data_IF_171143005039
#
_entry.id   IF_171143005039
#
_cell.length_a   1.000
_cell.length_b   1.000
_cell.length_c   1.000
_cell.angle_alpha   90.00
_cell.angle_beta   90.00
_cell.angle_gamma   90.00
#
_symmetry.space_group_name_H-M   'P 1'
#
loop_
_entity.id
_entity.type
_entity.pdbx_description
1 polymer ?
#
# COMPACT_ATOMS: atom_id res chain seq x y z
N UNK A 1 -13.93 -5.52 12.66
CA UNK A 1 -12.64 -6.38 12.44
C UNK A 1 -12.78 -7.37 10.94
N UNK A 2 -14.39 -7.39 10.66
CA UNK A 2 -14.10 -8.77 9.61
C UNK A 2 -13.40 -8.19 7.94
N UNK A 3 -13.48 -6.45 7.26
CA UNK A 3 -13.01 -6.27 6.55
C UNK A 3 -11.22 -5.77 6.41
N UNK A 4 -10.96 -5.93 8.30
CA UNK A 4 -8.72 -5.75 8.03
C UNK A 4 -8.62 -6.60 7.25
N UNK A 5 -7.43 -5.69 6.53
CA UNK A 5 -6.09 -6.39 6.21
C UNK A 5 -5.44 -6.74 6.40
N UNK A 6 -4.55 -8.09 7.08
CA UNK A 6 -3.61 -8.30 7.23
C UNK A 6 -2.34 -8.51 6.45
N UNK A 7 -0.84 -7.77 6.75
CA UNK A 7 -0.14 -7.99 5.83
C UNK A 7 1.15 -8.36 6.51
N UNK A 8 2.09 -8.82 6.55
CA UNK A 8 3.33 -9.33 6.94
C UNK A 8 4.67 -8.60 6.15
N UNK A 9 4.93 -7.49 6.43
CA UNK A 9 5.83 -6.74 5.92
C UNK A 9 7.89 -7.62 7.04
N UNK A 10 7.94 -8.82 7.35
CA UNK A 10 8.35 -9.13 8.30
C UNK A 10 9.69 -9.89 6.90
N UNK A 11 10.51 -9.67 6.34
CA UNK A 11 11.26 -10.15 5.80
C UNK A 11 11.35 -10.73 4.31
N UNK A 12 9.69 -9.38 3.63
CA UNK A 12 9.64 -9.52 2.67
C UNK A 12 9.06 -7.66 2.30
N UNK A 13 9.60 -7.42 1.45
CA UNK A 13 9.05 -6.65 0.34
C UNK A 13 6.98 -6.60 0.01
N UNK A 14 6.55 -5.81 0.88
CA UNK A 14 5.05 -5.51 -0.25
C UNK A 14 4.72 -3.86 -0.44
N UNK A 15 3.39 -4.03 -1.12
CA UNK A 15 3.21 -2.94 -1.41
C UNK A 15 2.03 -2.43 -0.65
N UNK A 16 2.58 -2.22 0.49
CA UNK A 16 0.95 -1.74 1.90
C UNK A 16 0.65 -0.60 1.28
N UNK A 17 1.08 0.25 0.27
CA UNK A 17 0.19 1.45 0.48
C UNK A 17 -1.07 1.23 -0.62
N UNK A 18 -0.73 0.26 -1.55
CA UNK A 18 -2.33 0.13 -1.85
C UNK A 18 -3.59 -0.78 -1.16
N UNK A 19 -3.32 -1.29 -0.59
CA UNK A 19 -3.80 -2.09 0.63
C UNK A 19 -4.37 -0.78 1.53
N UNK A 20 -3.58 0.15 1.96
CA UNK A 20 -3.88 1.36 2.63
C UNK A 20 -4.95 2.31 2.09
N UNK A 21 -4.52 2.33 1.06
CA UNK A 21 -5.64 3.54 0.09
C UNK A 21 -6.82 2.57 0.43
N UNK A 22 -6.99 1.61 -0.18
CA UNK A 22 -8.06 1.17 -0.36
C UNK A 22 -9.18 0.55 0.50
N UNK A 23 -8.62 0.23 1.74
CA UNK A 23 -9.30 -0.35 2.93
C UNK A 23 -9.09 0.45 3.80
N UNK A 24 -10.48 0.64 4.90
CA UNK A 24 -10.39 1.39 6.19
C UNK A 24 -9.56 0.89 7.50
N UNK A 25 -9.17 -0.31 7.36
CA UNK A 25 -8.21 -0.88 7.95
C UNK A 25 -7.61 -1.68 7.47
N UNK A 26 -6.19 -1.49 7.55
CA UNK A 26 -5.11 -2.18 7.49
C UNK A 26 -4.08 -2.48 8.60
N UNK A 27 -3.56 -3.88 8.90
CA UNK A 27 -2.48 -4.42 10.01
C UNK A 27 -1.42 -4.79 9.25
N UNK A 28 -0.16 -4.52 10.25
CA UNK A 28 1.10 -4.93 9.69
C UNK A 28 1.99 -5.69 10.48
N UNK A 29 2.32 -6.26 10.09
CA UNK A 29 3.58 -7.04 10.85
C UNK A 29 4.74 -6.69 10.67
N UNK A 30 5.75 -5.87 11.23
CA UNK A 30 6.91 -5.39 10.30
C UNK A 30 7.89 -5.85 11.03
N UNK A 31 9.10 -6.06 9.83
CA UNK A 31 10.62 -6.45 10.15
C UNK A 31 11.14 -5.02 11.08
N UNK A 32 12.42 -5.33 11.53
CA UNK A 32 13.72 -4.67 12.27
C UNK A 32 13.67 -3.50 10.95
N UNK A 33 13.59 -2.21 11.61
CA UNK A 33 13.95 -1.11 10.34
C UNK A 33 12.85 -0.82 9.60
N UNK A 34 11.74 -0.93 9.47
CA UNK A 34 10.26 -0.56 8.80
C UNK A 34 10.08 0.33 8.88
N UNK A 35 10.41 1.22 10.07
CA UNK A 35 9.42 2.77 10.33
C UNK A 35 10.37 3.55 9.50
N UNK A 36 11.54 3.90 9.16
CA UNK A 36 11.46 5.13 7.61
C UNK A 36 10.88 4.95 6.76
N UNK A 37 10.77 3.63 5.89
CA UNK A 37 9.83 3.01 4.97
C UNK A 37 8.39 3.07 5.06
N UNK A 38 7.88 2.83 5.96
CA UNK A 38 6.46 3.41 6.34
C UNK A 38 6.16 4.63 6.25
N UNK A 39 7.42 5.87 7.02
CA UNK A 39 6.89 7.67 7.03
C UNK A 39 6.92 7.96 5.64
N UNK A 40 8.27 7.38 5.00
CA UNK A 40 8.45 8.33 3.94
C UNK A 40 7.31 7.46 2.76
N UNK A 41 6.70 6.20 2.30
CA UNK A 41 5.71 6.03 1.92
C UNK A 41 4.72 7.01 1.87
N UNK A 42 3.93 6.85 3.23
CA UNK A 42 2.82 7.61 3.79
C UNK A 42 2.57 8.81 2.84
N UNK A 43 3.90 9.40 3.21
CA UNK A 43 4.44 11.04 3.13
C UNK A 43 4.08 11.05 1.26
N UNK A 44 4.70 10.42 0.85
CA UNK A 44 5.07 10.02 -0.44
C UNK A 44 3.71 9.90 -1.57
N UNK A 45 2.78 8.80 -1.12
CA UNK A 45 1.79 8.59 -1.40
C UNK A 45 0.22 9.48 -1.09
N UNK A 46 0.65 10.75 -0.36
CA UNK A 46 -0.10 11.45 0.45
C UNK A 46 -1.55 10.57 1.37
N UNK A 47 -1.21 9.99 1.85
CA UNK A 47 -1.45 9.27 3.14
C UNK A 47 -1.36 10.08 4.25
N UNK A 48 -1.21 11.28 4.09
CA UNK A 48 -1.21 11.54 5.75
C UNK A 48 -2.33 11.89 6.32
N UNK A 49 -3.45 11.74 5.90
CA UNK A 49 -4.58 11.73 7.05
C UNK A 49 -4.83 10.59 7.87
N UNK A 50 -4.67 8.90 7.39
CA UNK A 50 -4.35 8.16 8.17
C UNK A 50 -4.18 8.26 9.21
N UNK A 51 -4.61 7.74 10.51
CA UNK A 51 -4.08 7.31 11.84
C UNK A 51 -3.86 5.96 11.84
N UNK A 52 -2.29 6.37 12.57
CA UNK A 52 -1.20 4.93 12.62
C UNK A 52 -1.32 4.90 14.36
N UNK A 53 -1.70 3.49 14.76
CA UNK A 53 -1.28 2.97 16.22
C UNK A 53 -0.32 2.14 15.81
N UNK A 54 0.94 2.21 16.73
CA UNK A 54 1.77 1.69 16.32
C UNK A 54 2.45 1.02 18.32
N UNK A 55 2.35 -0.28 17.85
CA UNK A 55 2.20 -0.66 19.12
C UNK A 55 4.05 -1.62 19.17
N UNK A 56 4.47 -1.22 20.11
CA UNK A 56 6.04 -1.54 19.96
C UNK A 56 5.86 -2.67 21.51
N UNK A 57 6.47 -3.85 21.13
CA UNK A 57 6.74 -5.22 22.64
C UNK A 57 6.04 -5.52 22.92
N UNK A 58 4.50 -5.29 22.03
CA UNK A 58 2.86 -5.55 22.68
C UNK A 58 2.87 -7.03 23.35
N UNK A 59 2.31 -6.83 24.40
CA UNK A 59 2.49 -8.33 25.73
C UNK A 59 3.99 -8.19 26.46
N UNK A 60 4.69 -7.75 26.10
CA UNK A 60 5.83 -7.81 27.47
C UNK A 60 5.59 -5.98 28.11
N UNK A 61 6.72 -6.70 29.03
CA UNK A 61 6.62 -5.47 30.48
C UNK A 61 6.80 -4.20 29.64
N UNK A 62 7.79 -3.45 28.49
CA UNK A 62 7.82 -2.77 28.20
C UNK A 62 6.85 -2.36 26.47
N UNK A 63 6.02 -2.99 27.05
CA UNK A 63 4.61 -2.21 25.74
C UNK A 63 4.68 -1.20 25.40
N UNK A 64 4.95 -0.37 24.35
CA UNK A 64 4.14 0.57 24.65
C UNK A 64 3.35 0.88 23.19
N UNK A 65 2.64 1.56 22.76
CA UNK A 65 1.54 2.25 21.73
C UNK A 65 1.63 4.01 21.82
N UNK A 66 1.98 3.99 20.57
CA UNK A 66 1.89 5.16 20.28
C UNK A 66 0.82 5.22 18.94
N UNK A 67 0.15 6.53 19.41
CA UNK A 67 -0.74 6.95 17.93
C UNK A 67 -0.63 8.36 17.41
N UNK A 68 -0.70 8.40 16.24
CA UNK A 68 -0.61 9.53 15.80
C UNK A 68 -0.91 9.45 14.53
N UNK A 69 -1.08 10.98 13.69
CA UNK A 69 -1.73 11.16 11.89
C UNK A 69 -0.06 10.50 11.11
N UNK A 70 -0.62 9.90 9.85
CA UNK A 70 0.27 9.55 9.16
C UNK A 70 1.99 10.76 8.91
N UNK A 71 1.61 12.20 8.98
CA UNK A 71 2.20 13.08 8.80
C UNK A 71 2.96 13.47 10.11
N UNK A 72 2.61 13.24 11.15
CA UNK A 72 3.11 13.37 12.20
C UNK A 72 4.04 11.93 12.89
N UNK A 73 4.01 11.07 12.22
CA UNK A 73 4.64 9.88 12.42
C UNK A 73 6.38 9.88 12.16
N UNK A 74 6.73 9.36 13.30
CA UNK A 74 8.58 9.84 13.09
C UNK A 74 8.71 8.24 12.80
N UNK A 75 10.65 7.56 12.53
CA UNK A 75 11.02 6.63 12.26
C UNK A 75 10.96 5.97 13.94
N UNK A 76 11.20 6.73 14.97
CA UNK A 76 11.86 6.72 15.96
C UNK A 76 10.14 6.55 17.19
N UNK A 77 9.47 6.76 16.26
CA UNK A 77 7.56 5.79 16.97
C UNK A 77 8.25 4.15 16.72
N UNK A 78 8.99 3.57 16.45
CA UNK A 78 8.89 2.29 15.63
C UNK A 78 10.12 1.70 16.58
N UNK A 79 10.10 0.07 17.26
CA UNK A 79 10.36 -0.40 17.91
C UNK A 79 11.01 -1.98 17.32
N UNK A 80 11.70 -2.70 17.49
CA UNK A 80 12.74 -3.96 17.30
C UNK A 80 11.23 -4.77 16.78
N UNK A 81 9.96 -4.70 17.45
CA UNK A 81 9.13 -6.14 17.85
C UNK A 81 7.70 -4.82 17.48
N UNK A 82 7.44 -5.10 16.28
CA UNK A 82 6.38 -3.63 16.24
C UNK A 82 5.61 -4.10 15.03
N UNK A 83 4.17 -4.24 15.39
CA UNK A 83 3.04 -4.27 14.63
C UNK A 83 2.50 -2.49 14.52
N UNK A 84 1.50 -2.41 13.73
CA UNK A 84 1.04 -1.44 13.48
C UNK A 84 -0.23 -1.43 13.34
N UNK A 85 -1.62 -0.56 13.51
CA UNK A 85 -2.72 -0.43 12.54
C UNK A 85 -2.87 0.90 12.01
N UNK A 86 -3.40 0.66 10.38
CA UNK A 86 -3.65 1.99 9.97
C UNK A 86 -4.92 1.91 9.52
N UNK A 87 -5.52 2.90 9.95
CA UNK A 87 -6.72 3.03 9.59
C UNK A 87 -7.02 4.42 8.69
N UNK A 88 -7.67 4.36 7.83
CA UNK A 88 -7.75 5.37 6.53
C UNK A 88 -9.72 5.73 6.65
N UNK A 89 -9.56 6.82 7.21
CA UNK A 89 -10.92 7.65 7.53
C UNK A 89 -11.63 8.01 5.81
N UNK A 90 -10.75 7.54 4.55
CA UNK A 90 -11.78 7.58 3.48
C UNK A 90 -10.79 6.75 2.39
N UNK A 91 -11.03 5.17 2.08
CA UNK A 91 -10.34 4.85 1.50
C UNK A 91 -11.05 5.00 0.05
N UNK A 92 -10.07 4.69 -0.63
CA UNK A 92 -10.60 4.37 -2.23
C UNK A 92 -11.33 3.61 -2.50
N UNK A 93 -12.21 3.65 -2.27
CA UNK A 93 -13.20 2.20 -3.76
C UNK A 93 -12.74 1.89 -4.85
N UNK A 94 -11.86 1.97 -5.31
CA UNK A 94 -11.90 1.68 -6.77
C UNK A 94 -12.62 0.75 -7.18
N UNK A 95 -13.84 1.03 -7.42
CA UNK A 95 -14.65 -0.09 -8.44
C UNK A 95 -14.40 -0.54 -10.08
N UNK A 96 -13.22 0.26 -11.10
CA UNK A 96 -12.77 -0.29 -12.17
C UNK A 96 -11.51 -0.42 -11.82
N UNK A 97 -11.17 -1.38 -13.29
CA UNK A 97 -10.03 -1.75 -13.41
C UNK A 97 -9.51 -0.30 -14.22
N UNK A 98 -9.19 1.19 -14.23
CA UNK A 98 -9.08 1.98 -14.69
C UNK A 98 -7.80 2.62 -13.85
N UNK A 99 -6.36 2.50 -14.36
CA UNK A 99 -5.61 3.75 -14.24
C UNK A 99 -5.45 4.99 -15.08
N UNK A 100 -5.56 6.15 -14.45
CA UNK A 100 -5.84 7.19 -15.19
C UNK A 100 -3.78 7.38 -16.02
N UNK A 101 -3.70 8.23 -17.00
CA UNK A 101 -2.21 8.36 -17.33
C UNK A 101 -0.83 9.16 -16.31
N UNK A 102 -1.91 10.10 -15.67
CA UNK A 102 -1.25 10.46 -14.71
C UNK A 102 -1.03 10.12 -13.35
N UNK A 103 -1.47 8.74 -12.91
CA UNK A 103 -1.11 7.73 -12.07
C UNK A 103 -0.05 6.82 -12.41
N UNK A 104 0.18 7.36 -13.54
CA UNK A 104 1.73 6.46 -13.64
C UNK A 104 3.19 6.50 -13.94
N UNK A 105 4.25 6.25 -13.30
CA UNK A 105 4.87 6.78 -13.56
C UNK A 105 5.41 6.54 -14.99
N UNK A 106 5.99 7.68 -15.67
CA UNK A 106 6.31 8.02 -17.09
C UNK A 106 7.75 7.95 -17.11
N UNK A 107 8.66 7.17 -17.95
CA UNK A 107 10.15 7.03 -18.22
C UNK A 107 9.86 7.77 -19.44
N UNK A 108 11.22 6.91 -20.17
CA UNK A 108 11.90 7.42 -21.68
C UNK A 108 10.99 6.60 -22.75
N UNK A 109 10.14 5.05 -22.19
CA UNK A 109 9.72 4.09 -23.01
C UNK A 109 8.01 4.77 -23.33
N UNK A 110 7.95 4.44 -24.32
CA UNK A 110 6.50 5.14 -24.91
C UNK A 110 5.29 4.05 -23.89
N UNK A 111 4.39 4.64 -23.19
CA UNK A 111 3.55 4.18 -22.70
C UNK A 111 2.02 3.86 -23.06
N UNK A 112 1.79 2.40 -23.27
CA UNK A 112 0.25 2.80 -23.69
C UNK A 112 -0.91 3.65 -23.39
N UNK A 113 -1.62 3.82 -24.34
CA UNK A 113 -2.23 5.32 -23.99
C UNK A 113 -3.78 4.74 -23.09
N UNK A 114 -4.51 5.57 -22.32
CA UNK A 114 -5.33 5.16 -21.78
C UNK A 114 -6.29 4.68 -22.26
N UNK A 115 -7.03 4.94 -22.91
CA UNK A 115 -7.90 4.28 -23.73
C UNK A 115 -7.71 2.32 -24.26
N UNK A 116 -6.72 2.70 -24.98
CA UNK A 116 -6.18 1.38 -25.69
C UNK A 116 -5.80 0.52 -24.14
N UNK A 117 -5.39 0.99 -23.30
CA UNK A 117 -4.56 0.06 -22.14
C UNK A 117 -6.42 -0.49 -21.40
N UNK A 118 -6.87 0.57 -20.99
CA UNK A 118 -8.64 0.50 -21.08
C UNK A 118 -9.35 -0.91 -21.76
N UNK A 119 -9.12 -0.53 -22.68
CA UNK A 119 -9.90 -1.62 -23.60
C UNK A 119 -9.12 -2.75 -23.59
N UNK A 120 -8.18 -2.78 -23.83
CA UNK A 120 -7.30 -4.36 -23.20
C UNK A 120 -7.51 -5.04 -22.62
N UNK A 121 -7.61 -4.28 -21.27
CA UNK A 121 -7.63 -4.97 -20.00
C UNK A 121 -8.82 -5.83 -19.98
N UNK A 122 -10.25 -5.00 -20.55
CA UNK A 122 -11.41 -5.45 -20.57
C UNK A 122 -11.57 -6.07 -21.52
N UNK A 123 -10.82 -6.98 -22.38
CA UNK A 123 -11.25 -7.85 -23.05
C UNK A 123 -10.67 -9.08 -22.77
N UNK A 124 -9.32 -9.01 -21.74
CA UNK A 124 -8.69 -10.19 -20.94
C UNK A 124 -9.94 -11.04 -20.19
N UNK A 125 -10.98 -10.14 -19.73
CA UNK A 125 -11.93 -11.04 -18.91
C UNK A 125 -11.19 -11.52 -18.00
N UNK A 126 -10.39 -10.53 -17.27
CA UNK A 126 -10.10 -11.25 -15.62
C UNK A 126 -10.91 -11.77 -14.95
N UNK A 127 -10.24 -12.79 -14.57
CA UNK A 127 -11.42 -12.91 -12.94
C UNK A 127 -10.64 -13.07 -11.69
N UNK A 128 -10.98 -13.25 -10.49
CA UNK A 128 -9.49 -12.87 -9.37
C UNK A 128 -9.00 -13.58 -9.29
N UNK A 129 -8.63 -14.27 -9.60
CA UNK A 129 -7.38 -15.57 -10.00
C UNK A 129 -6.55 -16.02 -11.08
N UNK A 130 -6.83 -14.95 -12.12
CA UNK A 130 -6.08 -14.65 -13.10
C UNK A 130 -5.02 -14.77 -12.74
N UNK A 131 -3.86 -15.36 -13.76
CA UNK A 131 -2.36 -15.08 -14.19
C UNK A 131 -2.35 -14.83 -15.17
N UNK A 132 -1.87 -13.64 -15.69
CA UNK A 132 -1.26 -12.90 -16.55
C UNK A 132 0.60 -13.09 -16.76
N UNK A 133 0.87 -12.93 -17.88
CA UNK A 133 2.08 -12.63 -18.85
C UNK A 133 2.03 -11.34 -19.01
N UNK A 134 2.84 -10.46 -19.17
CA UNK A 134 2.60 -9.37 -19.70
C UNK A 134 4.48 -9.05 -20.68
N UNK A 135 4.63 -9.79 -21.59
CA UNK A 135 5.74 -10.26 -22.60
C UNK A 135 6.17 -8.94 -23.33
N UNK A 136 7.13 -7.88 -22.84
CA UNK A 136 7.40 -6.96 -23.21
C UNK A 136 6.64 -5.37 -22.54
N UNK A 137 6.43 -6.41 -21.33
CA UNK A 137 5.56 -5.05 -20.65
C UNK A 137 6.32 -3.18 -20.51
N UNK A 138 7.42 -2.95 -21.22
CA UNK A 138 7.87 -2.11 -21.43
C UNK A 138 8.01 -1.25 -20.02
N UNK A 139 6.73 -0.01 -19.46
CA UNK A 139 6.54 0.63 -18.14
C UNK A 139 6.04 -0.39 -17.43
N UNK A 140 5.01 -1.46 -17.99
CA UNK A 140 4.38 -1.88 -17.03
C UNK A 140 2.62 -1.50 -16.90
N UNK A 141 2.37 -0.05 -17.25
CA UNK A 141 1.41 0.05 -17.61
C UNK A 141 -0.03 -0.65 -17.94
N UNK A 142 0.48 -1.75 -18.61
CA UNK A 142 -0.98 -2.44 -18.83
C UNK A 142 -1.13 -3.63 -18.09
N UNK A 143 -0.75 -3.63 -17.25
CA UNK A 143 -0.43 -4.77 -15.83
C UNK A 143 -0.33 -4.24 -14.60
N UNK A 144 -0.08 -2.83 -14.50
CA UNK A 144 -0.09 -2.24 -13.26
C UNK A 144 -1.66 -2.57 -12.15
#
# INVERSE_FOLDING_TARGET
WEDAKILSMHGRSQNFIHVVANHEKTFLILGKSAGKEICEKLKYYHLEQVTVSVGNHLSYPDEEIVIKKGNELQAEDFGDLTTILIENPKPEKRTGIHLADEELIRGSVPMTKEEVRTVSIAKLKLTKNAVIYDVGAGTGSVSA
#
